data_IF_009241379621
#
_entry.id   IF_009241379621
#
_cell.length_a   1.000
_cell.length_b   1.000
_cell.length_c   1.000
_cell.angle_alpha   90.00
_cell.angle_beta   90.00
_cell.angle_gamma   90.00
#
_symmetry.space_group_name_H-M   'P 1'
#
loop_
_entity.id
_entity.type
_entity.pdbx_description
1 polymer ?
#
# COMPACT_ATOMS: atom_id res chain seq x y z
N UNK A 1 0.02 -12.66 9.32
CA UNK A 1 -0.40 -12.18 7.68
C UNK A 1 -0.44 -10.89 7.52
N UNK A 2 0.53 -10.21 5.88
CA UNK A 2 0.57 -8.90 6.06
C UNK A 2 -1.24 -8.38 5.96
N UNK A 3 -2.10 -8.51 5.94
CA UNK A 3 -3.41 -7.76 5.29
C UNK A 3 -3.68 -7.40 6.60
N UNK A 4 -3.34 -7.93 7.89
CA UNK A 4 -4.04 -8.11 9.38
C UNK A 4 -3.08 -7.06 10.60
N UNK A 5 -3.73 -6.89 11.29
CA UNK A 5 -2.97 -5.89 12.63
C UNK A 5 -4.12 -5.85 13.99
N UNK A 6 -3.57 -6.96 14.56
CA UNK A 6 -4.96 -7.34 15.81
C UNK A 6 -6.10 -8.24 14.83
N UNK A 7 -5.55 -8.66 14.07
CA UNK A 7 -7.11 -10.01 13.86
C UNK A 7 -8.00 -9.12 12.89
N UNK A 8 -7.53 -7.60 12.86
CA UNK A 8 -8.63 -6.60 12.02
C UNK A 8 -7.64 -6.51 10.80
N UNK A 9 -8.76 -6.62 9.34
CA UNK A 9 -7.82 -6.10 8.04
C UNK A 9 -7.16 -4.29 8.39
N UNK A 10 -5.97 -4.69 7.46
CA UNK A 10 -5.61 -3.31 7.62
C UNK A 10 -5.93 -2.37 6.46
N UNK A 11 -6.03 -1.05 6.80
CA UNK A 11 -6.60 0.40 6.61
C UNK A 11 -6.12 0.47 5.22
N UNK A 12 -6.49 0.79 4.14
CA UNK A 12 -6.40 1.60 3.21
C UNK A 12 -5.72 0.52 2.32
N UNK A 13 -5.37 -0.95 2.20
CA UNK A 13 -5.24 -1.76 1.37
C UNK A 13 -6.39 -2.24 -0.09
N UNK A 14 -7.18 -1.82 0.52
CA UNK A 14 -8.35 -2.29 -0.72
C UNK A 14 -8.44 -0.87 -1.38
N UNK A 15 -8.04 0.37 -0.80
CA UNK A 15 -8.43 1.97 -1.90
C UNK A 15 -6.67 1.59 -2.74
N UNK A 16 -5.47 0.88 -2.06
CA UNK A 16 -4.66 0.58 -3.05
C UNK A 16 -4.68 -0.21 -3.99
N UNK A 17 -5.37 -1.38 -3.62
CA UNK A 17 -5.63 -2.42 -4.91
C UNK A 17 -6.63 -2.06 -5.73
N UNK A 18 -7.40 -0.49 -5.64
CA UNK A 18 -7.78 -0.18 -6.63
C UNK A 18 -7.40 1.27 -7.07
N UNK A 19 -6.15 1.41 -6.70
CA UNK A 19 -5.58 2.34 -8.12
C UNK A 19 -4.59 1.89 -8.36
N UNK A 20 -4.56 0.65 -8.26
CA UNK A 20 -3.42 -0.57 -8.85
C UNK A 20 -3.87 -1.50 -9.83
N UNK A 21 -4.52 -1.67 -11.20
CA UNK A 21 -5.30 -1.72 -11.63
C UNK A 21 -5.11 -3.78 -11.82
N UNK A 22 -3.88 -3.75 -11.93
CA UNK A 22 -2.72 -5.33 -11.42
C UNK A 22 -2.73 -5.70 -9.90
N UNK A 23 -3.65 -6.70 -9.54
CA UNK A 23 -3.47 -7.19 -8.21
C UNK A 23 -1.91 -7.87 -7.78
N UNK A 24 -1.55 -8.78 -8.70
CA UNK A 24 -0.05 -9.13 -8.22
C UNK A 24 1.11 -7.71 -8.18
N UNK A 25 0.62 -7.00 -9.21
CA UNK A 25 1.50 -5.54 -8.58
C UNK A 25 1.37 -4.95 -8.18
N UNK A 26 0.04 -4.80 -7.69
CA UNK A 26 -0.25 -3.76 -6.54
C UNK A 26 0.34 -4.70 -4.86
N UNK A 27 0.03 -6.15 -5.31
CA UNK A 27 0.65 -6.59 -3.93
C UNK A 27 2.19 -6.58 -3.36
N UNK A 28 2.73 -6.85 -5.23
CA UNK A 28 4.57 -6.54 -5.55
C UNK A 28 4.69 -5.39 -4.54
N UNK A 29 3.97 -4.36 -4.74
CA UNK A 29 4.53 -2.84 -4.26
C UNK A 29 4.23 -2.69 -2.75
N UNK A 30 2.67 -3.13 -2.27
CA UNK A 30 2.83 -3.28 -1.06
C UNK A 30 3.92 -3.77 -0.24
N UNK A 31 4.31 -4.36 -0.49
CA UNK A 31 5.52 -5.51 0.31
C UNK A 31 6.51 -5.76 -0.25
N UNK A 32 7.44 -4.17 -1.12
CA UNK A 32 8.67 -4.33 -1.32
C UNK A 32 9.14 -2.69 -0.67
N UNK A 33 9.96 -2.23 -0.53
CA UNK A 33 10.34 -0.89 -0.83
C UNK A 33 10.07 0.25 -1.62
N UNK A 34 9.53 0.70 -1.65
CA UNK A 34 8.43 2.03 -2.50
C UNK A 34 9.45 3.09 -2.90
N UNK A 35 9.86 3.61 -3.84
CA UNK A 35 10.70 5.45 -4.26
C UNK A 35 9.84 5.85 -3.69
N UNK A 36 8.30 6.10 -4.00
CA UNK A 36 7.58 6.87 -3.64
C UNK A 36 7.43 7.50 -2.50
N UNK A 37 8.09 6.22 -1.20
CA UNK A 37 7.82 6.35 -0.09
C UNK A 37 9.43 6.67 0.77
N UNK A 38 9.95 7.09 -0.04
CA UNK A 38 11.75 6.95 0.64
C UNK A 38 12.58 5.50 0.76
N UNK A 39 12.12 4.40 -0.10
CA UNK A 39 12.19 3.45 0.58
C UNK A 39 11.33 2.76 1.65
N UNK A 40 10.64 3.19 2.22
CA UNK A 40 9.78 2.28 2.55
C UNK A 40 8.78 1.20 2.37
N UNK A 41 8.23 0.23 3.08
CA UNK A 41 7.39 -0.85 2.93
C UNK A 41 6.19 0.13 3.22
N UNK A 42 5.13 0.08 1.68
CA UNK A 42 4.05 0.84 1.98
C UNK A 42 3.06 -0.70 3.07
N UNK A 43 3.06 -1.65 2.90
CA UNK A 43 2.21 -2.42 3.94
C UNK A 43 2.49 -2.10 5.42
N UNK A 44 3.76 -1.73 5.35
CA UNK A 44 4.57 -1.36 7.34
C UNK A 44 3.66 0.02 7.54
N UNK A 45 3.74 1.31 6.56
CA UNK A 45 2.82 2.45 6.89
C UNK A 45 1.21 2.56 6.93
N UNK A 46 0.83 1.45 6.13
CA UNK A 46 -0.65 0.94 6.66
C UNK A 46 -1.03 0.89 8.36
N UNK A 47 0.14 -0.28 8.47
CA UNK A 47 -0.09 -0.78 9.61
C UNK A 47 0.12 0.03 10.46
N UNK A 48 1.01 1.25 10.45
CA UNK A 48 1.61 2.43 11.45
C UNK A 48 0.06 3.49 11.05
N UNK A 49 -1.49 3.15 10.56
CA UNK A 49 -1.83 4.17 10.10
C UNK A 49 -1.75 5.26 9.31
N UNK A 50 -0.67 5.12 8.58
CA UNK A 50 0.06 6.44 7.75
C UNK A 50 -1.11 5.88 6.16
N UNK A 51 -2.23 5.99 6.23
CA UNK A 51 -3.12 5.69 5.07
C UNK A 51 -3.03 6.25 3.91
N UNK A 52 -2.82 8.27 4.16
CA UNK A 52 -2.87 9.16 3.29
C UNK A 52 -1.20 9.07 2.52
N UNK A 53 -0.64 9.50 2.97
CA UNK A 53 0.76 8.79 2.43
C UNK A 53 0.99 7.71 1.25
N UNK A 54 0.34 6.74 1.79
CA UNK A 54 0.17 5.41 0.93
C UNK A 54 -0.40 5.68 -0.46
N UNK A 55 -1.49 6.06 -0.46
CA UNK A 55 -2.70 6.35 -1.34
C UNK A 55 -2.32 7.49 -2.42
N UNK A 56 -1.12 8.83 -2.28
CA UNK A 56 -0.75 9.24 -2.71
C UNK A 56 0.32 8.69 -3.67
N UNK A 57 1.41 8.31 -2.67
CA UNK A 57 2.31 7.41 -3.11
C UNK A 57 1.78 6.55 -4.34
N UNK A 58 0.69 5.57 -4.29
CA UNK A 58 0.14 4.85 -5.14
C UNK A 58 -0.51 5.36 -6.17
N UNK A 59 -0.95 6.48 -6.19
CA UNK A 59 -1.46 7.41 -7.17
C UNK A 59 -0.28 7.41 -8.22
N UNK A 60 0.73 8.39 -7.46
CA UNK A 60 2.17 8.75 -8.25
C UNK A 60 2.57 7.32 -8.99
N UNK A 61 2.41 6.20 -8.42
CA UNK A 61 3.23 5.02 -9.02
C UNK A 61 2.14 3.88 -10.32
N UNK A 62 1.22 4.57 -9.99
CA UNK A 62 0.49 4.03 -11.44
C UNK A 62 -0.59 5.15 -11.27
N UNK A 63 -0.28 6.35 -12.27
CA UNK A 63 -1.18 7.38 -12.89
C UNK A 63 -1.70 6.24 -14.20
N UNK A 64 -3.00 7.16 -14.27
CA UNK A 64 -4.35 6.81 -14.93
C UNK A 64 -3.85 6.90 -16.48
#
# INVERSE_FOLDING_TARGET
LAQFVDGRPVTGIRDVLSLISNPRLAWLWLTRPSAQLDGRVPVDLLRQDQVDEVIEAARAFAPD
#
